data_IF_849296880963
#
_entry.id   IF_849296880963
#
_cell.length_a   1.000
_cell.length_b   1.000
_cell.length_c   1.000
_cell.angle_alpha   90.00
_cell.angle_beta   90.00
_cell.angle_gamma   90.00
#
_symmetry.space_group_name_H-M   'P 1'
#
loop_
_entity.id
_entity.type
_entity.pdbx_description
1 polymer ?
#
# COMPACT_ATOMS: atom_id res chain seq x y z
N UNK A 1 -11.54 -13.45 -14.60
CA UNK A 1 -10.06 -12.70 -14.84
C UNK A 1 -9.99 -11.42 -13.97
N UNK A 2 -9.34 -11.12 -13.80
CA UNK A 2 -8.50 -9.74 -12.77
C UNK A 2 -7.87 -8.79 -14.09
N UNK A 3 -8.38 -7.50 -14.18
CA UNK A 3 -7.71 -6.73 -15.76
C UNK A 3 -6.69 -7.72 -16.73
N UNK A 4 -7.91 -8.88 -16.94
CA UNK A 4 -7.12 -9.41 -17.95
C UNK A 4 -6.43 -10.63 -17.44
N UNK A 5 -6.22 -10.81 -16.28
CA UNK A 5 -4.76 -11.92 -15.53
C UNK A 5 -6.24 -12.74 -14.94
N UNK A 6 -5.39 -13.96 -14.74
CA UNK A 6 -5.71 -15.17 -13.76
C UNK A 6 -5.92 -14.69 -12.51
N UNK A 7 -6.88 -15.24 -11.61
CA UNK A 7 -6.64 -14.51 -10.17
C UNK A 7 -5.56 -15.37 -9.31
N UNK A 8 -5.14 -16.00 -9.44
CA UNK A 8 -3.40 -16.21 -9.14
C UNK A 8 -2.13 -15.36 -9.56
N UNK A 9 -2.22 -14.96 -10.31
CA UNK A 9 -1.66 -14.20 -11.51
C UNK A 9 -1.73 -12.81 -10.42
N UNK A 10 -2.84 -12.26 -10.56
CA UNK A 10 -3.39 -11.04 -9.65
C UNK A 10 -2.84 -11.32 -8.24
N UNK A 11 -2.96 -12.25 -8.22
CA UNK A 11 -2.80 -12.24 -6.22
C UNK A 11 -1.40 -12.21 -6.60
N UNK A 12 -0.71 -12.98 -7.45
CA UNK A 12 0.85 -13.08 -7.12
C UNK A 12 1.47 -11.75 -7.41
N UNK A 13 0.78 -10.67 -8.10
CA UNK A 13 1.31 -9.46 -7.84
C UNK A 13 1.05 -8.84 -7.08
N UNK A 14 -0.38 -8.72 -6.45
CA UNK A 14 -0.64 -8.11 -5.26
C UNK A 14 0.34 -8.36 -3.82
N UNK A 15 0.82 -9.37 -3.73
CA UNK A 15 1.71 -9.99 -2.82
C UNK A 15 2.90 -9.42 -2.85
N UNK A 16 3.59 -9.27 -4.15
CA UNK A 16 4.84 -8.76 -4.48
C UNK A 16 4.98 -7.14 -3.94
N UNK A 17 3.97 -6.56 -4.93
CA UNK A 17 3.75 -4.77 -4.34
C UNK A 17 3.84 -4.86 -2.88
N UNK A 18 2.88 -5.85 -2.05
CA UNK A 18 2.80 -5.64 -0.67
C UNK A 18 4.01 -6.28 0.38
N UNK A 19 4.63 -6.86 -0.42
CA UNK A 19 5.91 -7.30 0.37
C UNK A 19 7.20 -5.99 0.06
N UNK A 20 7.13 -5.21 -0.99
CA UNK A 20 7.65 -4.21 -1.09
C UNK A 20 6.68 -2.93 -0.16
N UNK A 21 6.03 -3.03 -0.12
CA UNK A 21 5.41 -1.84 1.02
C UNK A 21 6.05 -2.21 1.98
N UNK A 22 5.48 -3.31 2.80
CA UNK A 22 6.18 -4.18 4.24
C UNK A 22 7.90 -3.61 4.02
N UNK A 23 8.58 -4.23 3.48
CA UNK A 23 9.87 -3.73 3.39
C UNK A 23 10.43 -2.48 3.27
N UNK A 24 10.26 -1.85 2.62
CA UNK A 24 10.34 -0.23 2.85
C UNK A 24 9.72 0.28 4.04
N UNK A 25 8.47 -0.21 4.65
CA UNK A 25 8.05 0.22 5.77
C UNK A 25 8.15 0.17 6.73
N UNK A 26 9.10 -1.19 7.15
CA UNK A 26 9.92 -1.54 7.76
C UNK A 26 11.47 -0.49 7.72
N UNK A 27 12.10 -0.20 6.92
CA UNK A 27 13.26 0.91 6.81
C UNK A 27 12.69 2.14 7.36
N UNK A 28 11.42 2.69 6.49
CA UNK A 28 11.19 4.03 7.32
C UNK A 28 10.90 4.02 9.10
N UNK A 29 10.19 3.23 9.27
CA UNK A 29 10.21 2.82 10.83
C UNK A 29 11.29 3.22 12.02
N UNK A 30 12.34 2.04 11.08
CA UNK A 30 13.74 2.06 11.52
C UNK A 30 14.42 3.50 11.62
N UNK A 31 14.37 4.52 10.48
CA UNK A 31 14.48 5.67 10.46
C UNK A 31 14.24 6.66 11.53
N UNK A 32 13.45 6.42 11.56
CA UNK A 32 12.15 7.20 12.95
C UNK A 32 12.87 7.10 14.32
N UNK A 33 13.21 5.64 14.28
CA UNK A 33 14.10 4.83 16.10
C UNK A 33 15.35 5.66 15.53
N UNK A 34 16.40 5.85 14.56
CA UNK A 34 17.01 5.95 14.60
C UNK A 34 17.43 8.00 14.66
N UNK A 35 16.35 8.49 14.19
CA UNK A 35 16.34 10.06 13.94
C UNK A 35 16.48 10.08 12.51
N UNK A 36 16.86 9.35 11.96
CA UNK A 36 17.19 9.44 10.31
C UNK A 36 15.77 9.42 9.60
N UNK A 37 15.62 10.70 8.71
CA UNK A 37 14.86 10.54 7.74
C UNK A 37 15.40 10.02 6.15
N UNK A 38 14.95 8.81 5.75
CA UNK A 38 15.09 8.39 5.02
C UNK A 38 13.77 8.54 3.50
N UNK A 39 14.35 9.66 3.03
CA UNK A 39 13.08 10.16 2.07
C UNK A 39 12.77 9.35 0.70
N UNK A 40 14.13 8.37 0.24
CA UNK A 40 13.56 7.76 -0.74
C UNK A 40 12.46 6.39 -0.73
N UNK A 41 12.76 5.85 0.58
CA UNK A 41 12.71 4.83 1.25
C UNK A 41 11.05 5.09 1.68
N UNK A 42 10.56 6.55 2.22
CA UNK A 42 9.42 6.57 3.01
C UNK A 42 8.62 7.04 1.66
N UNK A 43 8.37 7.48 0.19
CA UNK A 43 8.21 7.66 -1.48
C UNK A 43 7.97 6.04 -1.84
N UNK A 44 8.93 5.11 -2.04
CA UNK A 44 8.44 3.82 -2.27
C UNK A 44 7.36 3.21 -0.74
N UNK A 45 7.63 3.37 0.12
CA UNK A 45 6.48 2.99 0.98
C UNK A 45 5.43 3.75 0.81
N UNK A 46 5.15 4.57 0.78
CA UNK A 46 3.67 5.74 0.49
C UNK A 46 3.28 4.98 -0.85
N UNK A 47 3.95 4.52 -1.84
CA UNK A 47 3.41 4.43 -3.51
C UNK A 47 2.75 2.88 -3.17
N UNK A 48 4.12 2.24 -2.78
CA UNK A 48 3.48 0.62 -2.92
C UNK A 48 2.50 0.11 -1.47
N UNK A 49 2.37 0.60 -0.86
CA UNK A 49 1.36 0.74 0.24
C UNK A 49 -0.09 1.09 0.11
N UNK A 50 0.10 2.75 -1.29
CA UNK A 50 -0.88 2.85 -1.78
C UNK A 50 -1.67 2.43 -2.98
N UNK A 51 -0.25 1.61 -3.79
CA UNK A 51 -0.63 0.55 -4.56
C UNK A 51 -1.32 -0.64 -3.98
N UNK A 52 -1.28 -1.38 -3.16
CA UNK A 52 -1.27 -2.54 -2.11
C UNK A 52 -2.92 -2.08 -1.98
N UNK A 53 -3.36 -1.38 -1.23
CA UNK A 53 -4.73 -0.82 -0.96
C UNK A 53 -5.60 -0.73 -2.10
N UNK A 54 -5.35 0.28 -2.60
CA UNK A 54 -5.79 0.02 -4.67
C UNK A 54 -5.90 -1.24 -4.97
N UNK A 55 -5.37 -1.85 -5.31
CA UNK A 55 -5.28 -3.57 -5.79
C UNK A 55 -6.41 -4.14 -4.98
N UNK A 56 -6.62 -4.04 -3.47
CA UNK A 56 -6.81 -4.81 -2.46
C UNK A 56 -8.40 -4.53 -2.90
N UNK A 57 -9.00 -3.67 -3.73
CA UNK A 57 -10.24 -3.60 -3.90
C UNK A 57 -10.84 -3.91 -5.22
N UNK A 58 -9.87 -4.71 -5.62
CA UNK A 58 -10.17 -5.51 -7.20
C UNK A 58 -10.27 -6.98 -6.84
N UNK A 59 -10.36 -7.19 -6.24
CA UNK A 59 -10.82 -8.87 -5.21
C UNK A 59 -11.85 -9.10 -5.33
N UNK A 60 -12.64 -10.37 -5.68
CA UNK A 60 -14.00 -10.69 -5.97
C UNK A 60 -14.78 -10.76 -4.19
N UNK A 61 -14.96 -9.32 -3.87
CA UNK A 61 -16.27 -9.40 -2.70
C UNK A 61 -17.71 -9.30 -2.98
N UNK A 62 -18.19 -9.87 -2.12
CA UNK A 62 -19.70 -10.10 -2.45
C UNK A 62 -20.31 -9.59 -1.37
N UNK A 63 -19.50 -8.63 -0.21
CA UNK A 63 -20.09 -7.86 0.60
C UNK A 63 -19.00 -6.73 1.61
N UNK A 64 -19.65 -5.86 1.75
CA UNK A 64 -18.41 -4.84 2.37
C UNK A 64 -17.75 -5.00 3.85
N UNK A 65 -16.68 -5.81 3.46
CA UNK A 65 -16.13 -6.32 4.41
C UNK A 65 -14.91 -5.48 5.21
N UNK A 66 -15.12 -5.61 7.20
CA UNK A 66 -14.07 -5.04 7.37
C UNK A 66 -12.56 -4.62 6.69
N UNK A 67 -11.78 -5.03 5.96
CA UNK A 67 -11.15 -4.80 5.14
C UNK A 67 -11.08 -4.02 4.56
N UNK A 68 -12.76 -3.44 3.53
CA UNK A 68 -12.84 -2.58 2.28
C UNK A 68 -12.90 -1.11 3.14
N UNK A 69 -13.64 -1.41 4.61
CA UNK A 69 -13.87 0.04 5.35
C UNK A 69 -12.10 0.54 6.08
N UNK A 70 -11.34 -0.62 6.14
CA UNK A 70 -10.05 0.01 6.30
C UNK A 70 -9.03 0.62 5.48
N UNK A 71 -9.44 -0.18 4.20
CA UNK A 71 -8.45 0.21 2.69
C UNK A 71 -8.95 1.62 2.43
N UNK A 72 -10.21 2.39 2.59
CA UNK A 72 -10.92 3.45 2.09
C UNK A 72 -10.03 4.22 3.54
N UNK A 73 -10.49 4.06 4.73
CA UNK A 73 -9.28 4.83 6.28
C UNK A 73 -8.07 4.95 5.50
N UNK A 74 -7.23 3.97 4.80
CA UNK A 74 -5.88 3.74 4.79
C UNK A 74 -5.49 4.85 3.22
N UNK A 75 -6.24 4.48 2.26
CA UNK A 75 -6.11 5.76 1.33
C UNK A 75 -6.14 7.17 1.55
N UNK A 76 -7.44 7.36 2.23
CA UNK A 76 -7.72 8.60 2.93
C UNK A 76 -6.33 9.43 4.09
N UNK A 77 -5.74 8.47 4.87
CA UNK A 77 -4.32 8.91 5.78
C UNK A 77 -3.41 9.15 4.55
N UNK A 78 -3.09 7.66 3.82
CA UNK A 78 -2.03 7.89 2.65
C UNK A 78 -2.20 9.40 1.79
N UNK A 79 -3.06 9.75 1.21
CA UNK A 79 -3.71 10.84 0.40
C UNK A 79 -3.19 12.15 1.27
N UNK A 80 -3.97 12.45 2.25
CA UNK A 80 -3.05 13.10 3.36
C UNK A 80 -1.43 13.31 3.88
N UNK A 81 -0.87 12.10 3.78
CA UNK A 81 0.44 11.92 4.01
C UNK A 81 1.57 12.28 2.54
N UNK A 82 0.93 11.92 1.50
CA UNK A 82 1.34 12.46 0.16
C UNK A 82 1.54 14.16 -0.05
N UNK A 83 0.01 14.49 0.19
CA UNK A 83 -0.37 15.87 -0.09
C UNK A 83 0.90 16.88 0.57
N UNK A 84 0.81 16.36 2.05
CA UNK A 84 1.12 17.35 2.98
C UNK A 84 3.01 17.65 2.88
N UNK A 85 3.59 16.01 2.50
CA UNK A 85 4.91 16.18 2.11
C UNK A 85 5.54 15.92 0.83
N UNK A 86 4.81 16.31 0.26
CA UNK A 86 5.16 16.77 -1.17
C UNK A 86 4.28 17.62 -2.32
N UNK A 87 3.58 18.43 -1.58
CA UNK A 87 3.28 19.01 -2.64
C UNK A 87 2.41 20.64 -1.55
#
# INVERSE_FOLDING_TARGET
MILGMSLGTFTLIHVLISLVAIASGIVVVYGFLTKQRFERFTAVFLVMTGLTSLTGFLFPFTSATPAIKLGIISLGVLAIAVVTRYL
#
